data_IF_596007474163
#
_entry.id   IF_596007474163
#
_cell.length_a   1.000
_cell.length_b   1.000
_cell.length_c   1.000
_cell.angle_alpha   90.00
_cell.angle_beta   90.00
_cell.angle_gamma   90.00
#
_symmetry.space_group_name_H-M   'P 1'
#
loop_
_entity.id
_entity.type
_entity.pdbx_description
1 polymer ?
#
# COMPACT_ATOMS: atom_id res chain seq x y z
N UNK A 1 -2.28 34.89 -6.62
CA UNK A 1 -3.38 33.93 -5.89
C UNK A 1 -3.53 32.89 -5.11
N UNK A 2 -4.18 32.52 -4.27
CA UNK A 2 -4.07 31.09 -3.11
C UNK A 2 -3.71 30.34 -4.25
N UNK A 3 -3.71 30.05 -5.47
CA UNK A 3 -3.50 28.41 -6.23
C UNK A 3 -2.06 28.99 -6.51
N UNK A 4 -1.10 30.13 -6.98
CA UNK A 4 0.12 30.91 -7.42
C UNK A 4 0.72 30.31 -5.92
N UNK A 5 0.20 30.84 -4.75
CA UNK A 5 0.72 30.20 -3.33
C UNK A 5 0.96 28.96 -3.20
N UNK A 6 -0.40 27.99 -3.39
CA UNK A 6 -0.38 26.70 -3.30
C UNK A 6 0.96 25.92 -4.01
N UNK A 7 1.03 26.77 -5.55
CA UNK A 7 2.33 26.09 -6.08
C UNK A 7 3.77 26.19 -5.64
N UNK A 8 4.09 27.15 -5.20
CA UNK A 8 4.76 27.36 -4.40
C UNK A 8 5.13 27.01 -3.34
N UNK A 9 4.33 26.11 -2.33
CA UNK A 9 4.22 25.57 -1.48
C UNK A 9 4.52 24.08 -1.89
N UNK A 10 3.91 23.43 -2.50
CA UNK A 10 4.14 22.20 -3.64
C UNK A 10 5.95 22.36 -4.13
N UNK A 11 6.02 23.23 -4.38
CA UNK A 11 7.57 23.18 -4.94
C UNK A 11 8.76 22.98 -3.72
N UNK A 12 8.03 23.32 -2.50
CA UNK A 12 8.91 23.10 -1.40
C UNK A 12 8.74 22.08 -0.60
N UNK A 13 7.79 21.31 -1.33
CA UNK A 13 7.11 19.89 -0.53
C UNK A 13 6.69 20.04 0.42
N UNK A 14 5.88 21.15 0.55
CA UNK A 14 4.83 21.67 1.75
C UNK A 14 3.21 21.25 1.44
N UNK A 15 3.25 19.72 1.21
CA UNK A 15 1.83 19.12 0.85
C UNK A 15 0.71 19.83 1.07
N UNK A 16 0.69 19.45 2.19
CA UNK A 16 -0.55 19.93 3.40
C UNK A 16 -0.93 21.29 3.35
N UNK A 17 0.41 22.37 3.61
CA UNK A 17 -0.08 23.86 3.48
C UNK A 17 -0.54 24.10 2.06
N UNK A 18 0.25 23.74 0.91
CA UNK A 18 -0.57 23.37 -0.53
C UNK A 18 -1.67 23.09 -0.45
N UNK A 19 -2.33 21.89 -0.10
CA UNK A 19 -3.36 21.58 0.06
C UNK A 19 -4.85 22.29 0.41
N UNK A 20 -4.13 22.95 1.72
CA UNK A 20 -4.96 23.99 2.66
C UNK A 20 -5.33 25.46 1.91
N UNK A 21 -4.28 25.66 0.93
CA UNK A 21 -3.97 26.98 -0.31
C UNK A 21 -5.00 26.83 -0.93
N UNK A 22 -4.78 26.11 -1.90
CA UNK A 22 -5.25 25.97 -3.38
C UNK A 22 -6.82 26.22 -3.48
N UNK A 23 -7.12 26.54 -3.80
CA UNK A 23 -8.79 27.12 -4.29
C UNK A 23 -9.24 25.66 -5.20
N UNK A 24 -8.28 25.54 -6.28
CA UNK A 24 -8.70 24.89 -7.35
C UNK A 24 -8.63 23.39 -6.75
N UNK A 25 -10.17 22.61 -7.15
CA UNK A 25 -10.12 21.16 -6.47
C UNK A 25 -9.32 20.39 -7.04
N UNK A 26 -8.26 20.35 -8.13
CA UNK A 26 -7.57 19.95 -8.80
C UNK A 26 -6.25 19.98 -8.42
N UNK A 27 -5.76 21.17 -7.93
CA UNK A 27 -4.87 21.16 -6.93
C UNK A 27 -4.68 21.10 -6.00
N UNK A 28 -5.57 21.00 -5.13
CA UNK A 28 -5.99 20.58 -4.04
C UNK A 28 -6.13 18.83 -3.89
N UNK A 29 -6.43 18.42 -5.10
CA UNK A 29 -6.11 16.99 -4.68
C UNK A 29 -5.05 16.51 -4.68
N UNK A 30 -3.61 17.04 -5.89
CA UNK A 30 -2.88 16.90 -5.98
C UNK A 30 -1.89 16.85 -4.87
N UNK A 31 -2.11 17.99 -4.06
CA UNK A 31 -1.44 18.36 -2.79
C UNK A 31 -1.59 17.18 -1.67
N UNK A 32 -3.02 17.00 -1.42
CA UNK A 32 -3.50 16.44 -0.54
C UNK A 32 -2.98 14.43 -0.73
N UNK A 33 -2.90 14.25 -1.82
CA UNK A 33 -2.60 12.73 -2.73
C UNK A 33 -0.90 13.07 -2.16
N UNK A 34 -0.37 13.45 -2.93
CA UNK A 34 1.33 13.95 -2.24
C UNK A 34 1.70 14.44 -0.66
N UNK A 35 1.10 14.36 -0.01
CA UNK A 35 0.74 14.51 1.57
C UNK A 35 -0.08 13.09 2.01
N UNK A 36 0.09 11.86 1.08
CA UNK A 36 -0.27 11.18 1.79
C UNK A 36 -1.72 11.14 2.41
N UNK A 37 -2.43 12.05 2.15
CA UNK A 37 -4.00 11.80 2.72
C UNK A 37 -4.82 11.56 1.32
N UNK A 38 -4.82 10.03 1.14
CA UNK A 38 -5.54 9.83 -0.28
C UNK A 38 -7.16 9.90 -0.07
N UNK A 39 -7.60 10.13 1.28
CA UNK A 39 -9.02 9.92 1.24
C UNK A 39 -9.61 11.56 1.15
N UNK A 40 -8.88 12.72 1.52
CA UNK A 40 -8.84 14.11 1.32
C UNK A 40 -8.82 14.75 -0.05
N UNK A 41 -7.51 14.01 -0.79
CA UNK A 41 -7.26 14.07 -2.22
C UNK A 41 -8.59 13.08 -2.85
N UNK A 42 -9.27 12.14 -2.98
CA UNK A 42 -10.47 11.23 -3.12
C UNK A 42 -11.59 12.36 -3.06
N UNK A 43 -11.78 13.10 -1.89
CA UNK A 43 -12.81 14.23 -1.66
C UNK A 43 -12.60 15.48 -2.77
N UNK A 44 -11.56 15.70 -2.83
CA UNK A 44 -11.30 16.96 -3.79
C UNK A 44 -11.67 16.93 -4.87
N UNK A 45 -11.37 15.42 -5.57
CA UNK A 45 -11.06 15.12 -6.86
C UNK A 45 -12.50 15.17 -7.46
N UNK A 46 -13.35 14.47 -6.52
CA UNK A 46 -15.05 13.96 -6.34
C UNK A 46 -15.51 15.63 -6.97
N UNK A 47 -15.23 16.81 -6.93
CA UNK A 47 -15.58 18.01 -7.30
C UNK A 47 -15.45 18.25 -8.79
N UNK A 48 -14.81 17.69 -9.15
CA UNK A 48 -14.27 17.95 -10.31
C UNK A 48 -15.31 16.60 -11.62
N UNK A 49 -15.51 17.03 -12.41
CA UNK A 49 -16.45 15.91 -13.23
C UNK A 49 -15.46 16.10 -14.77
N UNK A 50 -14.43 15.51 -14.73
CA UNK A 50 -12.90 15.35 -15.71
C UNK A 50 -12.68 13.87 -15.68
N UNK A 51 -12.10 13.64 -16.90
CA UNK A 51 -11.40 11.92 -17.16
C UNK A 51 -10.03 11.99 -16.18
N UNK A 52 -9.90 13.17 -15.96
CA UNK A 52 -8.51 13.16 -15.12
C UNK A 52 -9.05 13.29 -13.86
N UNK A 53 -10.14 13.79 -13.22
CA UNK A 53 -10.41 13.88 -11.44
C UNK A 53 -10.99 12.36 -11.46
N UNK A 54 -11.27 11.23 -12.24
CA UNK A 54 -11.95 9.94 -12.13
C UNK A 54 -10.45 9.24 -12.03
N UNK A 55 -9.54 9.73 -13.27
CA UNK A 55 -8.67 8.96 -13.06
C UNK A 55 -7.36 8.91 -11.77
N UNK A 56 -7.33 9.96 -11.25
CA UNK A 56 -7.00 10.51 -9.74
C UNK A 56 -7.30 9.86 -8.58
N UNK A 57 -8.96 9.72 -8.76
CA UNK A 57 -10.03 9.45 -7.42
C UNK A 57 -9.70 7.50 -7.99
N UNK A 58 -9.07 7.18 -9.04
CA UNK A 58 -8.78 5.54 -9.41
C UNK A 58 -7.48 5.48 -8.27
N UNK A 59 -6.98 6.55 -8.89
CA UNK A 59 -5.58 6.39 -7.96
C UNK A 59 -5.46 6.39 -6.47
N UNK A 60 -6.22 7.36 -5.86
CA UNK A 60 -6.37 7.69 -4.53
C UNK A 60 -6.70 5.75 -4.08
N UNK A 61 -8.17 5.26 -4.59
CA UNK A 61 -8.90 4.15 -4.17
C UNK A 61 -7.27 3.43 -4.01
N UNK A 62 -6.47 3.09 -4.94
CA UNK A 62 -5.41 2.01 -5.14
C UNK A 62 -4.49 1.74 -3.96
N UNK A 63 -4.02 3.81 -3.57
CA UNK A 63 -3.64 4.05 -2.56
C UNK A 63 -4.11 3.17 -0.95
N UNK A 64 -5.44 3.45 -0.71
CA UNK A 64 -6.20 3.26 0.26
C UNK A 64 -6.08 1.52 0.22
N UNK A 65 -5.81 0.54 -0.93
CA UNK A 65 -6.13 -0.70 -0.60
C UNK A 65 -7.76 -1.18 -1.88
N UNK A 66 -8.29 -0.16 -1.56
CA UNK A 66 -9.53 -0.18 -2.35
C UNK A 66 -10.04 -0.42 -4.01
N UNK A 67 -9.15 -1.81 -4.27
CA UNK A 67 -8.60 -1.94 -5.63
C UNK A 67 -10.00 -1.97 -6.56
N UNK A 68 -11.50 -3.00 -6.05
CA UNK A 68 -12.69 -3.34 -7.07
C UNK A 68 -13.04 -2.10 -7.20
N UNK A 69 -13.58 -0.73 -6.00
CA UNK A 69 -13.84 0.38 -6.38
C UNK A 69 -13.15 1.16 -7.32
N UNK A 70 -11.61 1.16 -7.24
CA UNK A 70 -10.84 1.72 -8.43
C UNK A 70 -11.02 1.41 -9.60
N UNK A 71 -11.48 0.07 -10.11
CA UNK A 71 -11.66 0.06 -11.48
C UNK A 71 -13.02 1.05 -11.90
N UNK A 72 -14.11 0.81 -11.30
CA UNK A 72 -15.70 1.65 -12.11
C UNK A 72 -14.81 3.25 -12.55
N UNK A 73 -13.59 4.30 -11.45
CA UNK A 73 -13.23 5.02 -12.05
C UNK A 73 -12.40 5.15 -12.95
N UNK A 74 -11.22 4.12 -13.51
CA UNK A 74 -10.73 3.90 -14.13
C UNK A 74 -11.28 3.95 -15.90
N UNK A 75 -12.47 2.79 -15.36
CA UNK A 75 -13.38 2.85 -16.89
C UNK A 75 -14.03 4.39 -16.91
N UNK A 76 -14.33 5.07 -16.24
CA UNK A 76 -14.98 6.42 -16.62
C UNK A 76 -14.35 6.97 -17.02
N UNK A 77 -13.19 7.07 -16.48
CA UNK A 77 -11.77 7.68 -17.36
C UNK A 77 -12.02 7.64 -18.90
N UNK A 78 -11.92 6.13 -18.87
CA UNK A 78 -11.74 5.36 -19.92
C UNK A 78 -12.97 5.73 -21.33
N UNK A 79 -13.82 5.66 -20.45
CA UNK A 79 -14.73 5.91 -21.01
C UNK A 79 -14.93 7.53 -21.95
N UNK A 80 -14.17 8.47 -21.45
CA UNK A 80 -14.25 9.34 -21.79
C UNK A 80 -13.06 9.40 -22.70
N UNK A 81 -11.83 9.49 -22.22
CA UNK A 81 -10.57 9.12 -23.10
C UNK A 81 -9.69 7.08 -23.60
N UNK A 82 -9.85 6.58 -24.14
CA UNK A 82 -10.28 5.73 -24.65
C UNK A 82 -8.59 5.29 -24.96
N UNK A 83 -7.83 6.44 -25.39
CA UNK A 83 -6.38 6.22 -25.64
C UNK A 83 -5.25 6.41 -24.57
N UNK A 84 -6.09 6.10 -23.59
CA UNK A 84 -5.00 7.02 -22.49
C UNK A 84 -4.30 5.62 -21.69
N UNK A 85 -3.12 5.38 -21.83
CA UNK A 85 -2.17 4.01 -21.68
C UNK A 85 -2.32 3.85 -19.98
N UNK A 86 -1.97 5.35 -18.96
CA UNK A 86 -1.79 5.64 -17.65
C UNK A 86 -2.83 4.87 -17.24
N UNK A 87 -4.23 5.69 -17.71
CA UNK A 87 -5.48 4.55 -17.13
C UNK A 87 -5.79 3.05 -17.37
N UNK A 88 -5.22 2.72 -18.58
CA UNK A 88 -5.09 1.25 -19.02
C UNK A 88 -4.03 0.68 -18.08
N UNK A 89 -2.99 1.16 -18.03
CA UNK A 89 -2.00 0.51 -17.02
C UNK A 89 -2.77 0.60 -15.65
N UNK A 90 -2.63 1.24 -15.10
CA UNK A 90 -3.69 1.65 -13.32
C UNK A 90 -4.68 0.37 -13.23
N UNK A 91 -5.58 0.89 -14.15
CA UNK A 91 -7.12 -0.28 -14.31
C UNK A 91 -6.11 -1.68 -14.32
N UNK A 92 -5.56 -2.11 -14.89
CA UNK A 92 -4.76 -3.59 -15.07
C UNK A 92 -4.34 -4.11 -13.92
N UNK A 93 -3.07 -3.24 -12.91
CA UNK A 93 -2.73 -3.24 -11.69
C UNK A 93 -3.98 -3.23 -10.72
N UNK A 94 -4.98 -2.59 -10.60
CA UNK A 94 -5.84 -2.44 -10.07
C UNK A 94 -6.74 -4.11 -9.76
N UNK A 95 -7.14 -4.52 -11.01
CA UNK A 95 -7.91 -5.73 -10.97
C UNK A 95 -6.84 -6.39 -10.89
N UNK A 96 -5.23 -7.07 -11.30
CA UNK A 96 -5.03 -7.79 -10.92
C UNK A 96 -4.67 -7.75 -9.17
N UNK A 97 -4.51 -7.15 -8.58
CA UNK A 97 -4.29 -6.63 -7.31
C UNK A 97 -5.91 -7.04 -6.56
N UNK A 98 -6.85 -6.74 -6.87
CA UNK A 98 -7.89 -6.84 -6.05
C UNK A 98 -8.09 -8.68 -6.45
N UNK A 99 -8.03 -9.21 -7.96
CA UNK A 99 -7.99 -10.90 -7.84
C UNK A 99 -6.62 -11.44 -6.95
N UNK A 100 -5.61 -10.71 -6.61
CA UNK A 100 -4.80 -11.68 -5.40
C UNK A 100 -5.36 -11.07 -4.02
N UNK A 101 -5.73 -9.97 -3.69
CA UNK A 101 -6.89 -9.81 -2.44
C UNK A 101 -7.45 -11.15 -1.86
N UNK A 102 -8.83 -11.05 -3.30
CA UNK A 102 -9.85 -12.30 -3.30
C UNK A 102 -9.09 -13.84 -2.91
N UNK A 103 -7.84 -14.25 -3.61
CA UNK A 103 -7.59 -15.20 -3.59
C UNK A 103 -6.50 -15.68 -2.15
N UNK A 104 -5.83 -14.56 -1.63
CA UNK A 104 -5.21 -14.74 -0.58
C UNK A 104 -5.74 -14.71 0.70
N UNK A 105 -7.64 -13.39 0.75
CA UNK A 105 -7.95 -13.02 1.41
C UNK A 105 -8.89 -14.12 1.54
N UNK A 106 -9.43 -15.49 1.12
CA UNK A 106 -10.63 -16.13 1.89
C UNK A 106 -11.26 -15.20 2.74
N UNK A 107 -12.52 -15.17 2.50
CA UNK A 107 -13.56 -14.27 3.08
C UNK A 107 -12.81 -13.44 4.89
N UNK A 108 -11.62 -13.05 4.61
CA UNK A 108 -11.48 -11.81 5.70
C UNK A 108 -12.49 -10.65 5.29
N UNK A 109 -13.04 -10.60 6.31
CA UNK A 109 -14.01 -9.45 6.23
C UNK A 109 -13.80 -8.25 6.10
N UNK A 110 -14.18 -7.32 5.96
CA UNK A 110 -13.77 -5.53 6.22
C UNK A 110 -12.68 -5.72 6.64
N UNK A 111 -11.54 -6.11 6.24
CA UNK A 111 -10.19 -5.36 6.91
C UNK A 111 -10.10 -3.99 6.41
N UNK A 112 -10.51 -2.65 7.23
CA UNK A 112 -10.26 -1.53 7.38
C UNK A 112 -8.56 -1.05 7.63
N UNK A 113 -7.94 -1.32 6.44
CA UNK A 113 -6.17 -1.24 5.88
C UNK A 113 -6.44 0.43 6.59
N UNK A 114 -6.37 0.61 7.94
CA UNK A 114 -6.07 1.90 8.30
C UNK A 114 -4.56 1.60 8.91
N UNK A 115 -3.49 2.42 8.67
CA UNK A 115 -2.14 2.10 8.97
C UNK A 115 -2.00 1.54 10.23
N UNK A 116 -2.34 1.66 11.55
CA UNK A 116 -1.93 0.97 12.56
C UNK A 116 -3.12 0.03 13.95
N UNK A 117 -3.73 -0.51 12.99
CA UNK A 117 -4.45 -1.02 14.32
C UNK A 117 -5.55 -2.96 13.12
N UNK A 118 -4.33 -3.48 13.20
CA UNK A 118 -5.42 -5.02 13.25
C UNK A 118 -6.18 -5.23 14.32
N UNK A 119 -7.56 -5.56 14.13
CA UNK A 119 -8.42 -5.94 14.69
C UNK A 119 -9.11 -6.88 14.41
N UNK A 120 -8.51 -8.43 15.06
CA UNK A 120 -9.31 -9.18 15.40
C UNK A 120 -10.29 -9.43 15.06
N UNK A 121 -11.92 -9.73 14.42
CA UNK A 121 -12.72 -9.82 15.01
C UNK A 121 -13.24 -10.92 15.18
N UNK A 122 -13.50 -11.22 16.24
CA UNK A 122 -13.62 -12.46 17.34
C UNK A 122 -14.94 -13.22 17.03
N UNK A 123 -15.60 -12.05 16.70
CA UNK A 123 -17.39 -12.58 16.23
C UNK A 123 -17.71 -13.43 14.97
N UNK A 124 -17.07 -13.03 14.17
CA UNK A 124 -17.32 -14.23 12.82
C UNK A 124 -16.24 -15.46 12.64
N UNK A 125 -17.21 -16.31 12.86
CA UNK A 125 -16.99 -17.79 12.63
C UNK A 125 -16.84 -17.58 11.22
N UNK A 126 -15.97 -17.37 10.37
CA UNK A 126 -15.23 -17.59 9.22
C UNK A 126 -14.83 -18.74 9.14
N UNK A 127 -14.87 -19.74 8.43
CA UNK A 127 -14.81 -21.16 8.11
C UNK A 127 -13.26 -21.13 7.78
N UNK A 128 -12.32 -20.82 8.17
CA UNK A 128 -11.38 -21.05 8.43
C UNK A 128 -11.22 -22.89 8.90
N UNK A 129 -10.61 -23.36 8.14
CA UNK A 129 -10.21 -25.22 8.56
C UNK A 129 -9.62 -25.07 9.37
N UNK A 130 -10.05 -25.27 11.02
CA UNK A 130 -8.96 -25.81 11.47
C UNK A 130 -8.26 -26.75 11.33
N UNK A 131 -7.13 -26.62 10.80
CA UNK A 131 -5.55 -27.40 10.96
C UNK A 131 -5.52 -27.92 12.25
N UNK A 132 -6.10 -29.02 12.47
CA UNK A 132 -5.48 -29.26 14.21
C UNK A 132 -3.99 -29.70 13.80
N UNK A 133 -3.17 -28.53 14.44
CA UNK A 133 -2.16 -28.94 14.73
C UNK A 133 -2.16 -29.42 15.36
N UNK A 134 -2.35 -31.15 15.11
CA UNK A 134 -1.84 -32.58 16.01
C UNK A 134 -0.09 -31.73 16.12
N UNK A 135 0.20 -31.60 17.65
CA UNK A 135 1.47 -32.21 17.93
C UNK A 135 2.31 -32.11 17.21
N UNK A 136 2.83 -30.20 16.39
CA UNK A 136 4.21 -30.66 15.85
C UNK A 136 5.09 -30.29 17.16
N UNK A 137 6.13 -31.86 17.17
CA UNK A 137 7.27 -31.21 17.83
C UNK A 137 7.78 -29.66 17.43
N UNK A 138 8.59 -28.80 18.09
CA UNK A 138 8.95 -27.58 17.84
C UNK A 138 10.49 -27.92 16.80
N UNK A 139 10.41 -27.92 15.87
CA UNK A 139 11.02 -28.07 14.56
C UNK A 139 12.19 -27.57 14.72
N UNK A 140 13.28 -28.94 14.78
CA UNK A 140 14.71 -28.26 15.50
C UNK A 140 15.39 -27.44 14.17
N UNK A 141 16.25 -26.00 14.97
CA UNK A 141 16.96 -25.16 14.62
C UNK A 141 17.29 -25.36 13.03
N UNK A 142 17.51 -26.51 12.71
CA UNK A 142 17.83 -26.63 11.56
C UNK A 142 16.69 -26.90 10.53
N UNK A 143 15.74 -27.42 11.11
CA UNK A 143 14.27 -27.29 9.99
C UNK A 143 13.42 -26.02 9.79
N UNK A 144 14.14 -25.14 10.90
CA UNK A 144 13.69 -23.49 10.73
C UNK A 144 14.21 -23.22 10.02
N UNK A 145 15.97 -23.33 10.08
CA UNK A 145 16.39 -22.76 9.30
C UNK A 145 16.55 -22.96 7.67
N UNK A 146 16.40 -23.77 7.55
CA UNK A 146 16.22 -25.12 6.22
C UNK A 146 14.49 -24.42 5.43
N UNK A 147 13.58 -24.34 6.10
CA UNK A 147 12.26 -23.70 5.60
C UNK A 147 12.15 -22.16 5.35
N UNK A 148 12.71 -21.62 6.40
CA UNK A 148 13.33 -20.30 6.13
C UNK A 148 14.17 -19.72 4.79
N UNK A 149 14.91 -20.43 4.39
CA UNK A 149 15.87 -20.52 3.22
C UNK A 149 15.03 -20.92 2.06
N UNK A 150 14.67 -21.36 2.08
CA UNK A 150 13.61 -21.97 1.34
C UNK A 150 12.37 -20.79 0.73
N UNK A 151 12.17 -20.09 1.65
CA UNK A 151 11.15 -19.01 1.53
C UNK A 151 11.85 -17.14 1.35
N UNK A 152 13.04 -17.47 1.45
CA UNK A 152 13.99 -16.43 1.20
C UNK A 152 14.84 -16.66 -0.46
N UNK A 153 14.19 -15.92 -1.28
CA UNK A 153 15.24 -16.34 -2.49
C UNK A 153 15.97 -15.14 -2.68
N UNK A 154 16.82 -14.94 -1.54
CA UNK A 154 17.90 -14.36 -2.10
C UNK A 154 19.17 -15.65 -2.03
N UNK A 155 20.16 -15.03 -2.78
CA UNK A 155 21.30 -15.94 -3.21
C UNK A 155 21.95 -15.99 -1.82
N UNK A 156 22.32 -17.33 -1.62
CA UNK A 156 23.11 -18.00 -0.25
C UNK A 156 24.01 -16.94 -0.10
N UNK A 157 24.88 -16.46 -0.45
CA UNK A 157 25.84 -15.47 -0.56
C UNK A 157 25.74 -13.67 0.13
N UNK A 158 24.14 -13.64 -0.42
CA UNK A 158 23.97 -12.26 0.13
C UNK A 158 23.54 -12.75 1.47
N UNK A 159 23.07 -14.06 2.15
CA UNK A 159 22.64 -14.04 3.71
C UNK A 159 23.71 -14.39 4.35
N UNK A 160 24.94 -14.98 3.86
CA UNK A 160 26.26 -15.29 4.62
C UNK A 160 26.53 -13.98 4.47
N UNK A 161 27.14 -12.54 4.19
CA UNK A 161 27.62 -11.35 3.84
C UNK A 161 26.40 -10.99 5.38
N UNK A 162 25.64 -10.69 5.19
CA UNK A 162 24.52 -10.45 6.24
C UNK A 162 24.57 -10.84 7.61
N UNK A 163 24.57 -12.44 7.77
CA UNK A 163 25.38 -12.84 9.14
C UNK A 163 26.38 -12.96 9.62
N UNK A 164 27.68 -12.23 8.47
CA UNK A 164 28.46 -12.33 9.07
C UNK A 164 28.57 -10.78 9.83
N UNK A 165 27.80 -9.87 8.81
CA UNK A 165 28.10 -8.30 9.54
C UNK A 165 26.85 -8.11 10.51
N UNK A 166 26.31 -8.69 10.86
CA UNK A 166 25.84 -9.10 12.38
C UNK A 166 26.60 -9.70 13.23
N UNK A 167 27.02 -10.31 13.14
CA UNK A 167 27.96 -11.05 13.89
C UNK A 167 29.12 -10.32 14.56
N UNK A 168 29.74 -9.37 13.20
CA UNK A 168 31.13 -8.55 13.81
C UNK A 168 30.31 -7.26 14.20
N UNK A 169 29.07 -7.06 14.06
CA UNK A 169 28.51 -5.47 14.77
C UNK A 169 28.38 -6.22 16.25
N UNK A 170 27.70 -7.23 16.89
CA UNK A 170 27.38 -7.86 17.84
C UNK A 170 28.89 -7.98 19.02
N UNK A 171 29.64 -8.64 18.35
CA UNK A 171 31.16 -8.70 18.95
C UNK A 171 31.87 -7.54 19.09
N UNK A 172 31.70 -6.44 18.47
CA UNK A 172 32.06 -4.52 18.70
C UNK A 172 31.07 -4.05 20.23
N UNK A 173 30.01 -4.61 19.94
CA UNK A 173 29.65 -4.15 21.64
C UNK A 173 29.73 -4.87 22.66
N UNK A 174 29.99 -6.48 22.45
CA UNK A 174 30.30 -7.31 23.67
C UNK A 174 31.62 -7.06 23.56
N UNK A 175 32.50 -6.75 23.58
CA UNK A 175 34.41 -6.51 23.78
C UNK A 175 34.54 -4.92 23.96
N UNK A 176 33.51 -4.05 24.26
CA UNK A 176 33.53 -2.61 25.14
C UNK A 176 33.07 -2.43 26.57
N UNK A 177 33.20 -3.30 27.38
CA UNK A 177 32.98 -3.31 28.45
C UNK A 177 33.95 -4.03 29.47
N UNK A 178 34.55 -3.11 30.25
CA UNK A 178 35.93 -2.95 30.90
C UNK A 178 35.56 -4.17 32.41
#
# INVERSE_FOLDING_TARGET
TPDQWGQQLMQRKDYEAAARTCRDPMRQGVAWFRAGEFEKAEQAFARVATPEADFNRGNCLIMRGKYEESLEFFDRALQQRSDWDEAKNNRAIAAARAKRVKQEGGDMGDQKLGADEIRFDKDKNSGGQDTDTEQSQPLSDAAMQALWLRRVQTKPADFLKAKIAYQIANEEKTGDQP
#
